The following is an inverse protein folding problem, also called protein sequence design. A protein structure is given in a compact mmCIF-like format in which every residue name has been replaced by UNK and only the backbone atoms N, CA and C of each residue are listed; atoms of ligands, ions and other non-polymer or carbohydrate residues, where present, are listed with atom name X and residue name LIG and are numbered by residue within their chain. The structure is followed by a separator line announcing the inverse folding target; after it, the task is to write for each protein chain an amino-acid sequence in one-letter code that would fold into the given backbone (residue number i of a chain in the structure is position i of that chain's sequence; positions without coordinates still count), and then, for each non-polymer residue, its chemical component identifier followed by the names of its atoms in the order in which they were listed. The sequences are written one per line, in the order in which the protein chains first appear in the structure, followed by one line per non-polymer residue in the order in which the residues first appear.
data_IF_116991991537
#
_entry.id   IF_116991991537
#
_cell.length_a   1.000
_cell.length_b   1.000
_cell.length_c   1.000
_cell.angle_alpha   90.00
_cell.angle_beta   90.00
_cell.angle_gamma   90.00
#
_symmetry.space_group_name_H-M   'P 1'
#
loop_
_entity.id
_entity.type
_entity.pdbx_description
1 polymer ?
#
# COMPACT_ATOMS: atom_id res chain seq x y z
N UNK A 1 -19.97 -16.23 -5.55
CA UNK A 1 -20.41 -15.14 -4.55
C UNK A 1 -19.53 -14.54 -3.49
N UNK A 2 -18.88 -15.47 -2.65
CA UNK A 2 -18.16 -14.88 -1.21
C UNK A 2 -16.82 -14.40 -2.26
N UNK A 3 -15.73 -14.98 -3.20
CA UNK A 3 -14.69 -14.17 -3.71
C UNK A 3 -15.00 -13.23 -4.25
N UNK A 4 -16.13 -12.84 -5.08
CA UNK A 4 -16.40 -11.14 -5.52
C UNK A 4 -16.51 -10.49 -4.43
N UNK A 5 -17.74 -10.76 -3.34
CA UNK A 5 -18.24 -10.13 -2.41
C UNK A 5 -16.94 -9.25 -1.46
N UNK A 6 -15.71 -10.07 -1.26
CA UNK A 6 -14.71 -9.83 -0.66
C UNK A 6 -13.70 -8.89 -0.87
N UNK A 7 -13.66 -9.37 -2.50
CA UNK A 7 -12.42 -8.48 -3.69
C UNK A 7 -13.50 -6.85 -3.39
N UNK A 8 -14.92 -6.93 -3.33
CA UNK A 8 -15.96 -5.49 -3.66
C UNK A 8 -15.39 -4.59 -2.31
N UNK A 9 -15.58 -5.81 -1.17
CA UNK A 9 -15.26 -5.10 0.18
C UNK A 9 -13.96 -4.53 0.78
N UNK A 10 -13.14 -5.48 0.41
CA UNK A 10 -11.85 -4.87 0.39
C UNK A 10 -11.44 -4.02 0.07
N UNK A 11 -11.70 -3.33 -1.61
CA UNK A 11 -11.34 -2.22 -2.11
C UNK A 11 -12.21 -0.98 -1.77
N UNK A 12 -13.53 -1.47 -1.92
CA UNK A 12 -14.36 -0.26 -0.90
C UNK A 12 -13.87 0.28 0.80
N UNK A 13 -13.34 -0.66 1.72
CA UNK A 13 -12.82 -0.26 2.52
C UNK A 13 -12.05 0.38 2.34
N UNK A 14 -10.39 -0.05 1.56
CA UNK A 14 -9.12 0.88 1.14
C UNK A 14 -9.75 2.01 1.02
N UNK A 15 -10.50 2.07 -0.32
CA UNK A 15 -10.80 3.63 -0.71
C UNK A 15 -11.45 4.52 0.79
N UNK A 16 -12.55 4.39 1.54
CA UNK A 16 -12.82 4.79 2.48
C UNK A 16 -11.72 5.31 2.92
N UNK A 17 -11.04 4.24 3.54
CA UNK A 17 -9.82 4.73 4.15
C UNK A 17 -8.79 5.70 4.03
N UNK A 18 -8.68 5.59 3.17
CA UNK A 18 -7.75 7.05 1.85
C UNK A 18 -8.88 8.17 2.06
N UNK A 19 -10.16 7.78 1.77
CA UNK A 19 -10.60 9.59 1.69
C UNK A 19 -11.02 9.60 3.04
N UNK A 20 -11.02 9.44 4.00
CA UNK A 20 -11.00 9.80 5.36
C UNK A 20 -9.79 10.43 6.23
N UNK A 21 -8.50 9.54 5.27
CA UNK A 21 -6.84 10.36 6.03
C UNK A 21 -6.49 11.60 5.18
N UNK A 22 -7.76 11.59 3.86
CA UNK A 22 -6.86 12.65 3.09
C UNK A 22 -7.65 13.66 3.10
N UNK A 23 -9.30 13.42 2.80
CA UNK A 23 -10.05 14.36 2.81
C UNK A 23 -10.99 14.48 3.77
N UNK A 24 -11.60 13.86 4.72
CA UNK A 24 -12.47 13.95 5.58
C UNK A 24 -12.00 14.38 7.05
N UNK A 25 -12.36 15.52 7.53
CA UNK A 25 -12.59 16.33 8.68
C UNK A 25 -13.54 15.61 9.63
N UNK A 26 -12.83 15.53 11.17
CA UNK A 26 -11.22 16.12 11.30
C UNK A 26 -10.18 15.17 11.81
N UNK A 27 -10.31 13.97 11.13
CA UNK A 27 -9.40 12.77 10.76
C UNK A 27 -8.33 13.21 9.86
N UNK A 28 -8.65 13.88 8.35
CA UNK A 28 -7.69 14.82 7.63
C UNK A 28 -6.79 15.66 8.26
N UNK A 29 -7.75 16.42 9.49
CA UNK A 29 -6.63 17.69 10.00
C UNK A 29 -5.71 16.82 11.25
N UNK A 30 -5.55 15.80 11.40
CA UNK A 30 -4.43 15.16 12.77
C UNK A 30 -3.43 14.55 11.64
N UNK A 31 -3.18 14.60 9.85
CA UNK A 31 -2.22 14.33 9.52
C UNK A 31 -1.45 15.10 9.18
N UNK A 32 -0.06 15.10 9.52
CA UNK A 32 0.82 15.35 9.34
C UNK A 32 1.90 15.29 8.30
N UNK A 33 1.48 15.59 7.32
CA UNK A 33 2.56 15.48 6.02
C UNK A 33 3.63 15.46 5.85
N UNK A 34 4.13 16.63 6.86
CA UNK A 34 5.90 16.53 7.21
C UNK A 34 6.30 15.52 7.80
N UNK A 35 5.79 14.83 8.65
CA UNK A 35 6.28 13.48 8.93
C UNK A 35 6.29 12.18 8.47
N UNK A 36 5.82 11.85 7.63
CA UNK A 36 5.52 10.96 6.71
C UNK A 36 5.74 11.46 4.96
N UNK A 37 7.03 11.01 4.97
CA UNK A 37 8.53 11.67 4.18
C UNK A 37 8.87 10.44 3.55
N UNK A 38 8.28 9.08 3.74
CA UNK A 38 8.79 7.94 3.40
C UNK A 38 8.77 7.33 1.70
N UNK A 39 9.89 7.51 0.82
CA UNK A 39 10.27 7.31 -0.37
C UNK A 39 9.66 6.00 -0.90
N UNK A 40 8.20 5.89 -0.66
CA UNK A 40 7.80 4.90 -1.32
C UNK A 40 7.86 4.10 -2.38
N UNK A 41 7.86 5.16 -2.92
CA UNK A 41 8.07 4.65 -5.04
C UNK A 41 9.20 4.49 -5.28
N UNK A 42 10.80 4.82 -4.96
CA UNK A 42 11.56 4.61 -4.92
C UNK A 42 11.79 3.11 -4.36
N UNK A 43 11.40 2.53 -3.03
CA UNK A 43 12.05 2.02 -2.28
C UNK A 43 11.07 0.20 -2.19
N UNK A 44 9.97 0.48 -2.21
CA UNK A 44 8.75 -0.75 -2.62
C UNK A 44 8.17 -0.44 -3.72
N UNK A 45 7.86 0.34 -4.78
CA UNK A 45 7.50 0.21 -6.17
C UNK A 45 8.46 -0.52 -7.18
N UNK A 46 9.03 0.03 -6.89
CA UNK A 46 10.44 -0.19 -7.88
C UNK A 46 10.85 -1.84 -8.05
N UNK A 47 11.63 -2.24 -6.51
CA UNK A 47 12.19 -3.03 -6.36
C UNK A 47 10.43 -4.36 -6.27
N UNK A 48 9.52 -3.97 -6.09
CA UNK A 48 8.37 -5.07 -6.09
C UNK A 48 7.97 -5.21 -7.67
N UNK A 49 8.03 -4.42 -8.23
CA UNK A 49 7.98 -4.69 -9.90
C UNK A 49 8.81 -5.16 -10.62
N UNK A 50 10.13 -5.32 -10.19
CA UNK A 50 11.44 -5.91 -10.52
C UNK A 50 11.45 -7.46 -9.77
N UNK A 51 11.02 -7.56 -8.88
CA UNK A 51 10.46 -9.15 -8.36
C UNK A 51 9.49 -9.55 -9.00
N UNK A 52 8.42 -9.12 -8.87
CA UNK A 52 7.46 -9.29 -9.80
C UNK A 52 7.18 -9.97 -11.28
N UNK A 53 8.78 -9.42 -12.02
CA UNK A 53 8.46 -9.48 -13.27
C UNK A 53 9.48 -10.77 -13.37
N UNK A 54 10.79 -10.87 -12.64
CA UNK A 54 11.63 -11.95 -12.49
C UNK A 54 11.07 -13.63 -11.71
N UNK A 55 9.61 -13.32 -11.11
CA UNK A 55 9.02 -14.19 -10.09
C UNK A 55 7.98 -14.45 -10.64
N UNK A 56 7.81 -13.64 -11.90
CA UNK A 56 6.03 -14.22 -12.81
C UNK A 56 6.11 -15.77 -12.62
N UNK A 57 5.08 -16.54 -12.44
CA UNK A 57 5.49 -18.56 -13.33
C UNK A 57 4.84 -18.27 -14.89
N UNK A 58 4.09 -17.14 -15.46
CA UNK A 58 4.01 -16.74 -16.57
C UNK A 58 4.12 -15.32 -17.16
N UNK A 59 4.49 -15.78 -18.18
CA UNK A 59 5.06 -13.65 -18.61
C UNK A 59 4.12 -13.39 -19.30
N UNK A 60 2.47 -13.72 -18.80
CA UNK A 60 1.35 -12.68 -19.05
C UNK A 60 1.49 -11.26 -18.58
N UNK A 61 0.55 -10.23 -18.83
CA UNK A 61 0.35 -9.16 -18.11
C UNK A 61 -0.48 -9.49 -16.55
N UNK A 62 -1.59 -10.18 -16.58
CA UNK A 62 -2.53 -10.39 -15.41
C UNK A 62 -1.54 -10.91 -14.43
N UNK A 63 -0.64 -11.88 -14.58
CA UNK A 63 0.10 -12.51 -13.77
C UNK A 63 1.64 -11.92 -13.04
N UNK A 64 2.21 -10.95 -13.82
CA UNK A 64 3.00 -10.38 -13.47
C UNK A 64 2.42 -9.15 -12.50
N UNK A 65 0.80 -8.28 -12.75
CA UNK A 65 0.47 -7.64 -11.95
C UNK A 65 0.52 -8.56 -10.36
N UNK A 66 -0.17 -9.75 -10.98
CA UNK A 66 -0.71 -10.74 -9.54
C UNK A 66 0.66 -11.06 -8.94
N UNK A 67 1.88 -11.49 -9.21
CA UNK A 67 2.61 -11.72 -8.62
C UNK A 67 3.19 -10.46 -7.90
N UNK A 68 3.48 -9.44 -8.82
CA UNK A 68 3.88 -7.59 -8.28
C UNK A 68 3.13 -7.65 -7.24
N UNK A 69 1.86 -7.46 -6.96
CA UNK A 69 0.43 -7.28 -5.99
C UNK A 69 0.77 -8.16 -4.73
N UNK A 70 2.03 -9.24 -4.59
CA UNK A 70 1.58 -10.39 -3.56
C UNK A 70 3.05 -9.88 -2.49
N UNK A 71 4.15 -9.57 -4.00
CA UNK A 71 5.23 -8.00 -3.16
C UNK A 71 4.77 -7.33 -2.24
N UNK A 72 4.40 -6.30 -3.11
CA UNK A 72 4.11 -5.09 -2.50
C UNK A 72 3.09 -5.17 -1.36
N UNK A 73 2.22 -6.27 -1.27
CA UNK A 73 1.28 -6.31 0.01
C UNK A 73 2.27 -6.75 1.41
N UNK A 74 3.25 -7.85 0.65
CA UNK A 74 4.33 -8.25 1.99
C UNK A 74 5.09 -6.79 2.47
N UNK A 75 5.35 -5.85 2.06
CA UNK A 75 5.98 -4.87 2.30
C UNK A 75 5.26 -3.10 2.15
N UNK A 76 3.80 -2.97 2.52
CA UNK A 76 3.26 -2.24 1.76
C UNK A 76 2.84 -1.69 3.64
N UNK A 77 3.17 -2.36 4.38
CA UNK A 77 2.90 -1.73 6.10
C UNK A 77 4.18 -0.88 6.85
N UNK A 78 5.64 -1.11 5.66
CA UNK A 78 6.52 -0.79 6.18
C UNK A 78 6.53 0.48 6.51
N UNK A 79 6.30 1.95 5.72
CA UNK A 79 6.07 3.48 5.86
C UNK A 79 5.43 3.90 6.88
N UNK A 80 4.32 2.97 7.90
CA UNK A 80 3.75 3.33 8.66
C UNK A 80 4.33 2.63 9.88
N UNK A 81 5.26 2.06 9.55
CA UNK A 81 6.24 1.36 11.36
C UNK A 81 7.25 2.27 10.96
N UNK A 82 8.12 3.03 9.88
CA UNK A 82 8.75 3.36 10.37
C UNK A 82 8.29 5.18 10.41
N UNK A 83 6.89 5.59 10.03
CA UNK A 83 6.46 6.58 10.98
C UNK A 83 6.17 6.76 12.49
N UNK A 84 5.87 5.34 12.88
CA UNK A 84 5.59 5.15 14.61
C UNK A 84 6.74 5.33 15.18
N UNK A 85 7.57 4.89 14.69
CA UNK A 85 9.22 4.96 15.33
C UNK A 85 9.96 6.31 15.66
N UNK A 86 9.84 7.05 14.32
CA UNK A 86 10.29 8.38 14.57
C UNK A 86 9.15 9.36 15.18
N UNK A 87 8.22 8.50 15.54
CA UNK A 87 6.72 9.47 16.51
C UNK A 87 7.32 8.97 17.85
N UNK A 88 8.09 7.84 18.33
CA UNK A 88 8.51 7.82 19.65
C UNK A 88 9.94 8.47 19.76
N UNK A 89 10.63 8.37 18.62
CA UNK A 89 11.82 9.04 18.80
C UNK A 89 12.02 10.82 19.33
N UNK A 90 10.82 11.55 19.22
CA UNK A 90 10.73 12.59 19.57
C UNK A 90 9.85 12.89 21.24
#
# INVERSE_FOLDING_TARGET
VYNTVMKVVFITATIYLIYLMRVKPPISQTYERSTDKFQYEIYLLGPCLLLGILCTEEYTIPEILWTTSIWLESVAIVPQLVLLQQMREV
#
